data_IF_970051301354
#
_entry.id   IF_970051301354
#
_cell.length_a   1.000
_cell.length_b   1.000
_cell.length_c   1.000
_cell.angle_alpha   90.00
_cell.angle_beta   90.00
_cell.angle_gamma   90.00
#
_symmetry.space_group_name_H-M   'P 1'
#
loop_
_entity.id
_entity.type
_entity.pdbx_description
1 polymer ?
#
# COMPACT_ATOMS: atom_id res chain seq x y z
N UNK A 1 -15.43 -23.86 -10.56
CA UNK A 1 -15.33 -22.50 -10.66
C UNK A 1 -14.31 -22.08 -10.20
N UNK A 2 -13.26 -21.46 -11.11
CA UNK A 2 -12.10 -20.68 -10.41
C UNK A 2 -12.10 -20.11 -9.68
N UNK A 3 -10.91 -20.34 -8.82
CA UNK A 3 -11.11 -20.13 -7.52
C UNK A 3 -9.78 -18.63 -8.44
N UNK A 4 -10.67 -17.28 -7.87
CA UNK A 4 -9.62 -16.19 -7.60
C UNK A 4 -8.70 -16.22 -7.20
N UNK A 5 -7.20 -15.29 -8.02
CA UNK A 5 -5.96 -15.34 -7.14
C UNK A 5 -6.33 -14.44 -6.10
N UNK A 6 -5.27 -14.55 -5.31
CA UNK A 6 -5.25 -13.03 -4.29
C UNK A 6 -5.02 -11.39 -4.95
N UNK A 7 -3.90 -11.44 -6.23
CA UNK A 7 -3.72 -10.36 -7.25
C UNK A 7 -4.99 -9.79 -7.29
N UNK A 8 -5.78 -10.59 -7.71
CA UNK A 8 -7.12 -10.81 -8.97
C UNK A 8 -8.30 -9.93 -7.98
N UNK A 9 -8.41 -10.34 -6.74
CA UNK A 9 -8.91 -9.87 -5.70
C UNK A 9 -9.01 -8.87 -4.89
N UNK A 10 -7.56 -7.98 -4.87
CA UNK A 10 -7.14 -6.56 -4.84
C UNK A 10 -7.41 -5.99 -5.59
N UNK A 11 -7.00 -6.11 -7.21
CA UNK A 11 -7.62 -5.54 -8.07
C UNK A 11 -8.55 -5.10 -8.50
N UNK A 12 -9.57 -6.38 -7.97
CA UNK A 12 -10.99 -6.05 -7.83
C UNK A 12 -11.99 -4.72 -7.42
N UNK A 13 -10.75 -4.99 -5.72
CA UNK A 13 -11.28 -3.98 -5.06
C UNK A 13 -10.88 -2.52 -5.23
N UNK A 14 -9.96 -2.45 -5.89
CA UNK A 14 -9.47 -0.87 -6.11
C UNK A 14 -10.85 -0.61 -7.39
N UNK A 15 -11.05 -1.52 -8.45
CA UNK A 15 -11.71 -1.49 -9.36
C UNK A 15 -13.03 -0.74 -8.67
N UNK A 16 -13.37 -1.73 -7.95
CA UNK A 16 -15.14 -1.84 -7.46
C UNK A 16 -15.61 -0.68 -6.18
N UNK A 17 -14.49 -0.76 -4.95
CA UNK A 17 -14.80 -0.38 -3.80
C UNK A 17 -13.97 0.98 -3.67
N UNK A 18 -12.88 1.09 -4.15
CA UNK A 18 -12.24 2.02 -4.17
C UNK A 18 -12.48 3.39 -5.32
N UNK A 19 -12.38 2.93 -6.26
CA UNK A 19 -12.68 3.76 -7.58
C UNK A 19 -14.49 3.55 -7.59
N UNK A 20 -15.25 2.93 -7.45
CA UNK A 20 -16.19 2.50 -8.15
C UNK A 20 -17.22 2.87 -6.79
N UNK A 21 -16.27 3.16 -5.31
CA UNK A 21 -17.30 3.43 -4.09
C UNK A 21 -18.08 2.49 -3.39
N UNK A 22 -17.88 1.03 -3.96
CA UNK A 22 -19.00 0.35 -3.64
C UNK A 22 -19.04 0.08 -2.39
N UNK A 23 -19.38 0.47 -0.80
CA UNK A 23 -18.68 -0.25 0.16
C UNK A 23 -19.36 -1.38 0.45
N UNK A 24 -20.18 -2.04 -0.55
CA UNK A 24 -21.30 -3.59 -0.09
C UNK A 24 -20.30 -4.60 0.09
N UNK A 25 -19.36 -4.34 -0.68
CA UNK A 25 -18.10 -5.07 -0.98
C UNK A 25 -17.23 -4.94 0.00
N UNK A 26 -17.56 -4.74 1.16
CA UNK A 26 -15.97 -5.03 2.37
C UNK A 26 -16.45 -6.15 3.32
N UNK A 27 -17.72 -6.49 3.39
CA UNK A 27 -17.82 -7.73 3.88
C UNK A 27 -17.52 -9.16 3.20
N UNK A 28 -17.55 -8.96 1.97
CA UNK A 28 -17.34 -9.90 0.85
C UNK A 28 -15.40 -10.11 0.81
N UNK A 29 -14.61 -8.73 1.14
CA UNK A 29 -13.17 -8.90 0.94
C UNK A 29 -12.48 -8.47 1.85
N UNK A 30 -12.85 -7.95 3.28
CA UNK A 30 -12.24 -7.88 3.78
C UNK A 30 -12.68 -8.54 5.27
N UNK A 31 -11.83 -9.17 5.95
CA UNK A 31 -11.86 -9.78 7.06
C UNK A 31 -12.18 -9.17 8.80
N UNK A 32 -12.82 -9.71 9.41
CA UNK A 32 -13.63 -9.07 10.75
C UNK A 32 -11.95 -8.94 11.49
N UNK A 33 -11.16 -9.84 11.17
CA UNK A 33 -9.74 -9.40 12.07
C UNK A 33 -8.63 -8.68 11.35
N UNK A 34 -9.45 -7.86 10.49
CA UNK A 34 -8.65 -6.80 9.57
C UNK A 34 -7.49 -5.97 10.57
N UNK A 35 -6.00 -6.26 9.95
CA UNK A 35 -5.29 -5.27 10.95
C UNK A 35 -4.68 -3.95 9.97
N UNK A 36 -4.78 -3.04 10.59
CA UNK A 36 -4.33 -1.52 10.01
C UNK A 36 -3.14 -1.37 10.33
N UNK A 37 -2.10 -0.94 9.42
CA UNK A 37 -0.71 -0.37 9.92
C UNK A 37 -0.53 1.26 9.22
N UNK A 38 -1.60 1.33 8.53
CA UNK A 38 -1.84 3.17 7.71
C UNK A 38 -1.66 3.81 9.20
N UNK A 39 -0.42 5.03 8.72
CA UNK A 39 -0.75 5.92 10.40
C UNK A 39 -1.54 7.01 10.15
N UNK A 40 -2.16 6.79 8.90
CA UNK A 40 -3.59 8.23 8.60
C UNK A 40 -5.30 7.33 8.87
N UNK A 41 -5.54 5.90 9.21
CA UNK A 41 -6.39 5.17 9.42
C UNK A 41 -6.43 4.67 10.58
N UNK A 42 -7.59 4.53 11.75
CA UNK A 42 -7.80 3.71 12.64
C UNK A 42 -8.23 2.28 12.32
N UNK A 43 -7.56 1.62 13.19
CA UNK A 43 -7.49 -0.15 13.56
C UNK A 43 -8.58 -0.19 12.64
N UNK A 44 -8.66 -1.67 12.33
CA UNK A 44 -9.94 -2.23 12.10
C UNK A 44 -10.40 -2.51 10.31
N UNK A 45 -11.36 -3.35 10.46
CA UNK A 45 -12.46 -2.91 9.43
C UNK A 45 -13.52 -1.98 9.59
N UNK A 46 -14.05 -1.39 10.35
CA UNK A 46 -14.54 -0.39 11.15
C UNK A 46 -13.61 1.26 10.46
N UNK A 47 -12.34 0.87 10.68
CA UNK A 47 -11.42 2.35 10.17
C UNK A 47 -11.78 2.25 8.61
N UNK A 48 -11.28 1.42 7.77
CA UNK A 48 -11.52 1.27 6.63
C UNK A 48 -12.59 1.66 6.04
N UNK A 49 -13.67 1.32 6.75
CA UNK A 49 -15.30 2.20 6.45
C UNK A 49 -15.13 3.42 6.64
N UNK A 50 -14.68 3.54 7.92
CA UNK A 50 -14.73 5.33 8.05
C UNK A 50 -14.19 6.14 6.88
N UNK A 51 -12.93 5.84 6.45
CA UNK A 51 -11.99 6.13 5.38
C UNK A 51 -12.83 6.36 4.14
N UNK A 52 -13.88 5.19 3.62
CA UNK A 52 -14.29 5.06 2.74
C UNK A 52 -15.40 5.85 2.60
N UNK A 53 -16.63 5.89 3.90
CA UNK A 53 -17.06 7.16 3.86
C UNK A 53 -16.83 9.02 3.59
N UNK A 54 -15.81 8.76 4.03
CA UNK A 54 -14.72 10.20 3.91
C UNK A 54 -14.77 9.86 2.61
N UNK A 55 -13.89 9.18 1.78
CA UNK A 55 -13.71 9.12 0.32
C UNK A 55 -15.24 9.34 -0.67
N UNK A 56 -16.59 9.21 -0.53
CA UNK A 56 -17.43 9.65 -1.13
C UNK A 56 -18.08 10.84 -0.71
N UNK A 57 -17.20 11.34 -0.08
CA UNK A 57 -17.79 12.89 -0.01
C UNK A 57 -16.64 13.69 -0.37
N UNK A 58 -15.71 13.21 -1.32
CA UNK A 58 -14.65 13.97 -2.47
C UNK A 58 -15.11 13.79 -3.20
N UNK A 59 -15.37 15.18 -3.93
CA UNK A 59 -15.63 14.74 -5.91
C UNK A 59 -14.98 13.65 -6.56
N UNK A 60 -15.58 12.95 -7.47
CA UNK A 60 -15.40 11.66 -7.95
C UNK A 60 -14.06 12.05 -8.65
N UNK A 61 -12.69 11.51 -8.77
CA UNK A 61 -11.80 11.78 -9.37
C UNK A 61 -12.12 11.86 -10.70
N UNK A 62 -11.96 12.32 -11.92
CA UNK A 62 -12.29 12.37 -13.29
C UNK A 62 -11.24 11.58 -13.81
N UNK A 63 -11.79 10.38 -13.90
CA UNK A 63 -11.16 9.60 -15.21
C UNK A 63 -10.46 8.00 -14.50
N UNK A 64 -10.03 8.62 -13.62
CA UNK A 64 -8.90 7.20 -13.58
C UNK A 64 -9.86 6.01 -12.09
N UNK A 65 -10.42 5.10 -13.18
CA UNK A 65 -10.70 3.94 -12.53
C UNK A 65 -9.42 3.25 -12.18
N UNK A 66 -9.01 2.95 -10.91
CA UNK A 66 -7.87 2.11 -10.02
C UNK A 66 -6.36 2.79 -11.02
N UNK A 67 -5.89 3.55 -10.37
CA UNK A 67 -4.30 4.50 -10.80
C UNK A 67 -3.02 3.18 -10.76
N UNK A 68 -3.46 1.95 -10.72
CA UNK A 68 -2.07 1.20 -10.26
C UNK A 68 -1.13 1.14 -11.27
N UNK A 69 0.23 1.11 -11.24
CA UNK A 69 1.06 1.50 -11.96
C UNK A 69 1.75 -0.08 -11.87
N UNK A 70 1.84 -0.86 -10.83
CA UNK A 70 1.90 -2.42 -11.22
C UNK A 70 1.03 -3.30 -9.95
N UNK A 71 1.28 -4.36 -9.74
CA UNK A 71 0.87 -5.29 -8.53
C UNK A 71 1.42 -6.47 -8.63
N UNK A 72 2.12 -6.87 -7.67
CA UNK A 72 3.17 -7.80 -7.44
C UNK A 72 2.18 -8.60 -6.37
N UNK A 73 2.50 -9.79 -6.73
CA UNK A 73 1.84 -11.16 -6.04
C UNK A 73 2.76 -12.35 -5.60
N UNK A 74 2.74 -12.61 -4.14
CA UNK A 74 4.00 -13.30 -3.57
C UNK A 74 2.97 -14.52 -2.76
N UNK A 75 3.07 -16.03 -2.79
CA UNK A 75 2.26 -16.36 -1.59
C UNK A 75 0.89 -16.19 -1.13
N UNK A 76 1.05 -15.23 0.06
CA UNK A 76 -0.14 -14.78 0.67
C UNK A 76 -0.35 -13.02 0.35
N UNK A 77 0.02 -12.74 0.04
CA UNK A 77 0.86 -11.36 -0.01
C UNK A 77 0.58 -10.67 -1.64
N UNK A 78 -0.36 -9.61 -1.66
CA UNK A 78 -0.37 -8.18 -3.01
C UNK A 78 0.52 -7.16 -2.67
N UNK A 79 1.44 -6.66 -3.48
CA UNK A 79 1.95 -5.46 -3.14
C UNK A 79 1.15 -4.64 -4.41
N UNK A 80 0.96 -3.09 -4.17
CA UNK A 80 0.52 -2.18 -5.63
C UNK A 80 1.35 -1.41 -5.23
N UNK A 81 1.78 -0.50 -6.54
CA UNK A 81 2.24 0.81 -6.43
C UNK A 81 0.97 1.61 -7.56
N UNK A 82 1.17 2.70 -6.91
CA UNK A 82 0.01 3.45 -7.39
C UNK A 82 0.64 4.88 -7.62
N UNK A 83 0.12 5.56 -8.80
CA UNK A 83 0.04 6.68 -9.01
C UNK A 83 -1.37 7.72 -9.21
N UNK A 84 -1.93 7.96 -8.34
CA UNK A 84 -3.23 9.25 -7.72
C UNK A 84 -2.66 10.46 -7.61
N UNK A 85 -3.74 11.68 -8.15
CA UNK A 85 -3.75 12.32 -8.17
C UNK A 85 -4.69 12.98 -7.22
N UNK A 86 -4.09 14.04 -5.82
CA UNK A 86 -4.18 14.66 -5.07
C UNK A 86 -4.12 15.81 -4.67
N UNK A 87 -5.24 16.91 -4.72
CA UNK A 87 -5.11 18.15 -4.64
C UNK A 87 -3.81 18.64 -5.53
N UNK A 88 -4.17 18.46 -7.01
CA UNK A 88 -3.42 18.68 -8.05
C UNK A 88 -1.88 17.85 -8.24
N UNK A 89 -1.65 17.32 -6.74
CA UNK A 89 -0.01 16.51 -7.23
C UNK A 89 -0.36 15.61 -7.29
N UNK A 90 0.77 14.77 -8.12
CA UNK A 90 0.85 13.35 -8.20
C UNK A 90 1.42 12.86 -6.61
N UNK A 91 0.83 11.55 -6.39
CA UNK A 91 0.98 11.08 -5.27
C UNK A 91 1.73 9.41 -5.29
N UNK A 92 2.55 9.23 -5.22
CA UNK A 92 3.02 7.61 -5.04
C UNK A 92 2.57 7.04 -3.65
N UNK A 93 1.45 5.63 -3.92
CA UNK A 93 1.33 5.05 -2.50
C UNK A 93 1.88 3.82 -2.83
N UNK A 94 2.43 2.80 -2.00
CA UNK A 94 2.66 1.52 -2.06
C UNK A 94 1.69 0.93 -0.78
N UNK A 95 0.41 0.15 -1.72
CA UNK A 95 -0.11 -0.48 -0.42
C UNK A 95 0.46 -1.96 -0.81
N UNK A 96 0.62 -2.42 0.35
CA UNK A 96 1.18 -3.95 1.04
C UNK A 96 -0.16 -4.78 1.69
N UNK A 97 -0.95 -5.58 0.92
CA UNK A 97 -1.55 -6.29 1.72
C UNK A 97 -1.48 -7.96 1.81
N UNK A 98 -1.59 -8.54 2.73
CA UNK A 98 -1.70 -10.10 2.92
C UNK A 98 -3.73 -10.37 3.47
N UNK A 99 -3.50 -11.73 2.55
CA UNK A 99 -4.47 -12.56 2.84
C UNK A 99 -4.80 -13.63 3.09
N UNK A 100 -5.75 -14.45 3.44
CA UNK A 100 -6.20 -15.26 3.92
C UNK A 100 -6.84 -15.92 3.44
N UNK A 101 -7.64 -17.23 2.74
CA UNK A 101 -8.74 -17.47 2.51
C UNK A 101 -9.83 -16.73 1.23
N UNK A 102 -8.86 -15.95 0.86
CA UNK A 102 -9.33 -14.95 -0.29
C UNK A 102 -10.14 -13.62 0.17
N UNK A 103 -9.50 -13.44 1.55
CA UNK A 103 -9.98 -12.27 2.32
C UNK A 103 -8.77 -10.89 2.96
N UNK A 104 -8.79 -9.77 2.66
CA UNK A 104 -7.22 -9.31 3.55
C UNK A 104 -7.63 -9.14 4.65
N UNK A 105 -6.47 -9.80 5.12
CA UNK A 105 -6.44 -9.62 6.78
C UNK A 105 -5.52 -8.38 7.43
N UNK A 106 -4.62 -7.88 6.56
CA UNK A 106 -3.62 -7.03 6.76
C UNK A 106 -3.33 -6.12 5.58
N UNK A 107 -2.60 -4.89 6.44
CA UNK A 107 -2.81 -4.33 5.48
C UNK A 107 -1.52 -2.96 5.79
N UNK A 108 -0.65 -2.43 4.88
CA UNK A 108 0.15 -2.01 5.16
C UNK A 108 -0.08 -0.45 3.80
N UNK A 109 0.69 0.78 4.13
CA UNK A 109 0.65 1.77 3.18
C UNK A 109 2.32 2.93 3.78
N UNK A 110 2.51 3.32 2.49
CA UNK A 110 3.56 4.53 2.82
C UNK A 110 3.12 5.31 1.26
N UNK A 111 3.08 6.26 1.45
CA UNK A 111 2.85 7.51 0.45
C UNK A 111 3.74 8.46 0.38
N UNK A 112 4.40 9.25 -1.03
CA UNK A 112 4.80 10.25 -0.89
C UNK A 112 4.29 11.33 -2.09
N UNK A 113 4.54 12.47 -2.11
CA UNK A 113 4.35 12.92 -3.36
C UNK A 113 5.38 12.95 -4.29
N UNK A 114 5.45 12.92 -5.79
CA UNK A 114 5.73 12.05 -6.76
C UNK A 114 7.07 12.94 -6.71
N UNK A 115 6.56 14.25 -7.25
CA UNK A 115 7.37 15.54 -7.61
C UNK A 115 8.26 16.43 -6.69
N UNK A 116 7.85 15.78 -5.21
CA UNK A 116 8.57 16.52 -4.23
C UNK A 116 10.36 16.17 -4.07
N UNK A 117 10.78 17.04 -4.71
CA UNK A 117 12.28 16.90 -4.59
C UNK A 117 12.93 16.96 -3.07
N UNK A 118 12.84 15.46 -2.31
CA UNK A 118 13.46 15.68 -0.80
C UNK A 118 14.98 15.31 -1.01
N UNK A 119 16.09 15.89 -0.09
CA UNK A 119 17.57 15.61 0.38
C UNK A 119 17.30 13.97 0.41
N UNK A 120 18.36 13.38 -0.05
CA UNK A 120 17.69 11.73 0.07
C UNK A 120 18.32 11.31 1.71
N UNK A 121 16.97 10.93 1.95
CA UNK A 121 17.45 10.39 3.32
C UNK A 121 18.00 9.04 3.77
N UNK A 122 19.12 9.33 4.40
CA UNK A 122 20.08 8.24 4.92
C UNK A 122 19.23 7.61 5.62
N UNK A 123 19.23 6.68 5.54
CA UNK A 123 18.22 5.37 6.55
C UNK A 123 19.52 4.35 6.74
N UNK A 124 20.11 4.58 8.28
CA UNK A 124 20.84 3.57 8.39
C UNK A 124 19.96 2.23 9.63
N UNK A 125 20.77 0.82 9.73
CA UNK A 125 21.01 -0.17 10.34
C UNK A 125 19.09 -0.78 9.88
N UNK A 126 19.31 -0.48 8.23
CA UNK A 126 18.00 -1.51 7.81
C UNK A 126 18.13 -2.57 8.20
N UNK A 127 16.66 -3.22 8.55
CA UNK A 127 16.15 -4.25 8.80
C UNK A 127 14.93 -4.94 7.83
N UNK A 128 15.37 -5.62 6.90
CA UNK A 128 14.55 -6.11 6.36
C UNK A 128 13.36 -6.97 6.26
N UNK A 129 11.73 -6.50 6.26
CA UNK A 129 10.63 -7.86 7.01
C UNK A 129 10.43 -8.21 5.61
N UNK A 130 10.10 -7.99 4.73
CA UNK A 130 9.57 -8.56 3.47
C UNK A 130 9.95 -8.25 2.26
N UNK A 131 10.49 -9.58 0.92
CA UNK A 131 10.66 -8.97 -0.48
C UNK A 131 9.72 -9.92 -0.74
N UNK A 132 8.62 -9.33 -1.98
CA UNK A 132 8.18 -9.83 -2.74
C UNK A 132 8.76 -9.39 -4.19
N UNK A 133 8.48 -10.84 -5.28
CA UNK A 133 8.82 -10.82 -6.65
C UNK A 133 7.95 -11.36 -7.33
N UNK A 134 7.97 -10.75 -8.26
CA UNK A 134 7.20 -11.08 -9.58
C UNK A 134 7.75 -10.56 -10.46
N UNK A 135 7.74 -11.43 -11.95
CA UNK A 135 8.31 -11.10 -12.96
C UNK A 135 9.45 -10.02 -12.98
N UNK A 136 9.32 -8.82 -13.71
CA UNK A 136 10.23 -7.85 -13.63
C UNK A 136 10.27 -7.40 -12.27
N UNK A 137 9.37 -7.00 -11.38
CA UNK A 137 8.94 -6.77 -10.31
C UNK A 137 9.61 -7.18 -8.95
N UNK A 138 10.25 -6.53 -7.78
CA UNK A 138 10.60 -6.95 -6.60
C UNK A 138 9.92 -5.67 -5.68
N UNK A 139 9.59 -6.11 -4.25
CA UNK A 139 8.90 -4.97 -3.45
C UNK A 139 9.93 -5.27 -2.31
N UNK A 140 10.57 -4.57 -1.50
CA UNK A 140 11.31 -4.79 -0.42
C UNK A 140 10.88 -3.90 0.77
N UNK A 141 10.00 -4.24 1.33
CA UNK A 141 10.09 -3.54 2.86
C UNK A 141 11.06 -3.60 3.60
N UNK A 142 11.59 -2.54 4.89
CA UNK A 142 12.28 -2.63 5.61
C UNK A 142 11.78 -1.49 6.66
N UNK A 143 12.51 -1.23 7.49
CA UNK A 143 12.62 -0.35 8.68
C UNK A 143 14.30 0.41 9.15
N UNK A 144 14.34 1.13 9.56
CA UNK A 144 15.37 1.63 10.00
C UNK A 144 15.53 2.97 10.36
N UNK A 145 16.42 3.74 11.26
CA UNK A 145 16.46 5.14 11.72
C UNK A 145 17.80 6.03 11.07
N UNK A 146 16.61 7.20 11.02
CA UNK A 146 17.44 8.19 10.15
C UNK A 146 16.77 9.34 11.07
N UNK A 147 17.89 10.20 11.50
CA UNK A 147 18.09 11.89 12.04
C UNK A 147 17.24 11.29 13.53
N UNK A 148 17.74 10.26 14.47
CA UNK A 148 17.04 9.63 15.41
C UNK A 148 15.99 9.53 15.47
N UNK A 149 15.40 9.28 14.33
CA UNK A 149 13.75 8.41 14.14
C UNK A 149 13.46 7.28 13.68
N UNK A 150 12.95 6.58 13.88
CA UNK A 150 12.46 4.89 12.92
C UNK A 150 12.05 5.27 11.82
N UNK A 151 12.29 4.89 10.90
CA UNK A 151 11.38 5.04 9.61
C UNK A 151 10.39 3.61 9.00
N UNK A 152 10.25 3.82 8.75
CA UNK A 152 9.51 2.25 7.29
C UNK A 152 10.11 2.64 5.68
N UNK A 153 10.64 2.14 5.42
CA UNK A 153 11.04 1.63 3.88
C UNK A 153 10.55 0.91 2.80
N UNK A 154 10.38 0.81 1.76
CA UNK A 154 9.62 0.48 0.72
C UNK A 154 10.46 1.34 -0.55
N UNK A 155 10.63 -0.10 -1.14
CA UNK A 155 11.51 -0.24 -2.55
C UNK A 155 10.81 -1.32 -3.68
N UNK A 156 10.50 -0.20 -4.56
CA UNK A 156 10.57 -0.74 -5.54
C UNK A 156 10.90 -1.05 -6.56
N UNK A 157 11.54 -2.08 -7.05
CA UNK A 157 12.69 -2.57 -8.44
C UNK A 157 11.84 -3.07 -9.87
N UNK A 158 12.16 -2.21 -11.16
CA UNK A 158 11.77 -2.76 -12.15
C UNK A 158 13.52 -3.38 -12.26
N UNK A 159 13.39 -4.97 -12.77
CA UNK A 159 14.50 -5.27 -13.44
C UNK A 159 14.32 -5.90 -14.50
N UNK A 160 15.87 -5.81 -15.53
CA UNK A 160 16.01 -6.92 -16.37
C UNK A 160 16.58 -7.78 -16.55
N UNK A 161 17.03 -9.06 -16.46
CA UNK A 161 17.61 -9.77 -15.36
C UNK A 161 18.14 -9.68 -14.17
N UNK A 162 19.46 -9.36 -14.02
CA UNK A 162 19.95 -9.15 -13.08
C UNK A 162 20.40 -7.30 -13.23
N UNK A 163 20.02 -6.32 -13.67
CA UNK A 163 19.99 -5.40 -13.76
C UNK A 163 19.12 -4.16 -13.46
N UNK A 164 19.06 -3.49 -12.17
CA UNK A 164 17.72 -2.68 -11.73
C UNK A 164 17.80 -1.59 -13.00
N UNK A 165 16.74 -1.46 -13.86
CA UNK A 165 16.11 -0.29 -14.40
C UNK A 165 15.46 0.96 -14.36
N UNK A 166 15.03 0.73 -13.16
CA UNK A 166 14.12 1.51 -11.73
C UNK A 166 13.94 1.23 -10.82
N UNK A 167 14.35 2.19 -10.08
CA UNK A 167 14.07 2.32 -8.27
C UNK A 167 12.99 3.18 -7.81
N UNK A 168 11.04 2.67 -7.35
CA UNK A 168 10.83 3.97 -6.77
C UNK A 168 10.95 3.47 -5.00
N UNK A 169 10.93 4.69 -4.50
CA UNK A 169 11.97 4.58 -3.11
C UNK A 169 10.48 5.42 -2.38
N UNK A 170 10.18 4.60 -1.21
CA UNK A 170 9.34 5.55 -0.42
C UNK A 170 10.07 5.27 0.89
N UNK A 171 10.25 6.36 1.82
CA UNK A 171 10.30 6.78 3.32
C UNK A 171 9.60 7.29 3.86
N UNK A 172 9.07 6.43 5.25
CA UNK A 172 8.78 7.17 6.03
C UNK A 172 8.62 6.92 7.98
N UNK A 173 8.79 8.15 8.38
CA UNK A 173 8.93 8.19 9.68
C UNK A 173 7.68 7.79 10.37
N UNK A 174 8.24 6.83 11.18
CA UNK A 174 7.00 6.32 12.20
C UNK A 174 6.76 7.12 12.95
N UNK A 175 5.61 7.93 13.42
CA UNK A 175 5.53 8.86 14.15
C UNK A 175 5.38 7.78 15.69
N UNK A 176 5.49 8.82 16.99
CA UNK A 176 5.23 8.58 18.04
C UNK A 176 3.85 8.09 18.10
N UNK A 177 2.73 8.40 17.54
CA UNK A 177 1.86 8.86 18.25
C UNK A 177 0.52 7.96 16.71
N UNK A 178 0.44 6.85 16.85
CA UNK A 178 -0.53 6.00 15.65
C UNK A 178 -2.03 6.10 16.06
N UNK A 179 -3.36 6.16 15.23
CA UNK A 179 -4.22 6.12 15.60
C UNK A 179 -5.02 4.29 15.91
N UNK A 180 -4.02 3.21 16.18
CA UNK A 180 -3.77 2.41 16.50
C UNK A 180 -2.64 1.37 17.04
N UNK A 181 -2.89 0.51 17.66
CA UNK A 181 -1.33 -0.44 18.25
C UNK A 181 -0.52 -1.01 17.06
N UNK A 182 -0.98 -0.94 15.92
CA UNK A 182 -0.45 -2.33 15.09
C UNK A 182 1.37 -1.72 15.02
N UNK A 183 1.80 -0.69 14.71
CA UNK A 183 2.78 -0.41 14.30
C UNK A 183 2.71 0.01 12.82
N UNK A 184 3.48 0.11 12.13
CA UNK A 184 3.98 0.58 10.49
C UNK A 184 4.79 -0.66 9.88
N UNK A 185 5.19 -1.64 10.64
CA UNK A 185 5.82 -2.99 9.80
C UNK A 185 4.92 -3.84 10.23
#
# INVERSE_FOLDING_TARGET
MSIRSNKEIVLEIYRRMIGGRDLSLIDTYISDRYIQHSAMLRDGKAGLQEALEQLKQLPPSEGQVAPVVCAIAEGDFVALLLNITLMEKAILVIDLFRLEQGLIVEHWDAMREKDLVTASTDVSGLKVRRILKEDSWTLLQSEGTAHNSPHVCYDIFRSDGSVVQEQIRIIQVIPKVLPHGNGMI
#
